data_IF_829075724536
#
_entry.id   IF_829075724536
#
_cell.length_a   1.000
_cell.length_b   1.000
_cell.length_c   1.000
_cell.angle_alpha   90.00
_cell.angle_beta   90.00
_cell.angle_gamma   90.00
#
_symmetry.space_group_name_H-M   'P 1'
#
loop_
_entity.id
_entity.type
_entity.pdbx_description
1 polymer ?
#
# COMPACT_ATOMS: atom_id res chain seq x y z
N UNK A 1 -7.74 4.55 -21.00
CA UNK A 1 -7.25 5.78 -20.48
C UNK A 1 -6.17 5.32 -19.19
N UNK A 2 -4.60 4.90 -19.48
CA UNK A 2 -3.88 4.51 -18.42
C UNK A 2 -3.56 5.78 -17.74
N UNK A 3 -3.98 6.68 -16.86
CA UNK A 3 -4.05 7.34 -15.57
C UNK A 3 -2.56 6.87 -15.13
N UNK A 4 -1.24 7.24 -15.58
CA UNK A 4 -0.28 7.12 -14.76
C UNK A 4 0.80 8.54 -14.26
N UNK A 5 0.41 8.24 -13.44
CA UNK A 5 1.33 9.33 -12.42
C UNK A 5 3.06 9.34 -12.12
N UNK A 6 3.66 10.33 -12.61
CA UNK A 6 4.86 9.64 -12.54
C UNK A 6 5.43 11.13 -11.57
N UNK A 7 6.37 10.17 -10.52
CA UNK A 7 6.72 11.73 -9.54
C UNK A 7 8.49 11.27 -9.50
N UNK A 8 9.61 11.72 -9.72
CA UNK A 8 10.53 11.96 -9.70
C UNK A 8 11.11 12.09 -8.07
N UNK A 9 11.80 12.00 -7.41
CA UNK A 9 12.40 12.15 -5.99
C UNK A 9 12.38 13.29 -5.73
N UNK A 10 11.61 14.14 -4.86
CA UNK A 10 11.68 14.84 -4.18
C UNK A 10 12.52 15.67 -2.69
N UNK A 11 13.69 16.02 -2.66
CA UNK A 11 14.60 15.76 -1.88
C UNK A 11 13.98 16.83 -0.52
N UNK A 12 12.88 16.37 0.31
CA UNK A 12 12.62 17.31 1.58
C UNK A 12 13.60 17.38 2.41
N UNK A 13 13.52 18.28 2.82
CA UNK A 13 14.27 19.16 3.71
C UNK A 13 12.90 18.29 5.25
N UNK A 14 13.88 17.74 6.40
CA UNK A 14 13.09 17.60 7.60
C UNK A 14 11.82 18.01 8.14
N UNK A 15 11.82 19.52 7.56
CA UNK A 15 10.66 19.64 8.06
C UNK A 15 9.36 19.36 7.16
N UNK A 16 9.75 19.85 5.93
CA UNK A 16 8.96 18.80 5.04
C UNK A 16 8.54 17.35 4.67
N UNK A 17 9.19 16.61 5.35
CA UNK A 17 8.99 15.50 5.25
C UNK A 17 8.04 15.63 6.68
N UNK A 18 8.24 16.29 7.91
CA UNK A 18 7.45 16.15 8.99
C UNK A 18 6.03 16.06 8.57
N UNK A 19 5.80 17.24 7.84
CA UNK A 19 4.71 17.84 7.43
C UNK A 19 3.83 16.90 6.54
N UNK A 20 4.33 16.31 5.82
CA UNK A 20 4.33 15.19 4.98
C UNK A 20 3.28 13.91 5.57
N UNK A 21 4.22 13.42 6.95
CA UNK A 21 4.13 13.00 7.15
C UNK A 21 3.05 12.92 8.46
N UNK A 22 2.42 14.16 8.54
CA UNK A 22 1.35 14.88 9.54
C UNK A 22 0.01 14.21 8.92
N UNK A 23 0.30 15.18 7.54
CA UNK A 23 -0.62 15.16 6.37
C UNK A 23 -0.86 13.51 6.23
N UNK A 24 -0.32 12.62 5.71
CA UNK A 24 -0.38 11.68 5.84
C UNK A 24 -1.29 10.99 6.96
N UNK A 25 -0.95 11.28 8.43
CA UNK A 25 -1.57 10.55 9.57
C UNK A 25 -2.98 10.67 9.58
N UNK A 26 -3.37 12.47 9.22
CA UNK A 26 -4.52 12.87 9.31
C UNK A 26 -5.51 12.21 8.63
N UNK A 27 -5.01 11.85 6.86
CA UNK A 27 -5.80 10.99 6.08
C UNK A 27 -6.27 9.93 6.20
N UNK A 28 -5.16 9.51 7.15
CA UNK A 28 -5.56 8.03 7.82
C UNK A 28 -6.17 7.63 8.91
N UNK A 29 -6.07 8.72 9.68
CA UNK A 29 -7.38 8.86 10.99
C UNK A 29 -8.45 8.99 10.60
N UNK A 30 -8.84 10.06 9.47
CA UNK A 30 -10.26 10.10 8.65
C UNK A 30 -10.86 8.83 8.18
N UNK A 31 -9.75 8.17 7.50
CA UNK A 31 -10.35 6.25 7.25
C UNK A 31 -11.05 5.56 8.27
N UNK A 32 -9.89 5.53 9.32
CA UNK A 32 -10.30 4.55 10.20
C UNK A 32 -11.19 5.47 10.93
N UNK A 33 -11.71 6.67 11.51
CA UNK A 33 -12.81 7.06 12.14
C UNK A 33 -14.49 6.93 11.05
N UNK A 34 -14.29 6.38 9.94
CA UNK A 34 -15.19 6.47 8.78
C UNK A 34 -15.70 4.65 8.85
N UNK A 35 -14.56 3.74 8.93
CA UNK A 35 -14.75 2.51 9.09
C UNK A 35 -14.90 1.74 10.37
N UNK A 36 -14.81 2.42 11.63
CA UNK A 36 -14.59 1.99 12.71
C UNK A 36 -13.22 0.97 13.08
N UNK A 37 -12.33 1.86 12.54
CA UNK A 37 -11.20 0.97 11.84
C UNK A 37 -9.79 1.00 12.83
N UNK A 38 -8.97 0.11 12.54
CA UNK A 38 -7.57 0.37 13.77
C UNK A 38 -6.66 0.78 13.11
N UNK A 39 -5.90 2.26 12.92
CA UNK A 39 -4.94 2.87 12.31
C UNK A 39 -3.36 2.12 12.97
N UNK A 40 -2.63 1.56 12.03
CA UNK A 40 -1.38 0.62 12.36
C UNK A 40 -0.64 1.12 11.21
N UNK A 41 0.88 1.91 11.56
CA UNK A 41 2.21 2.02 10.62
C UNK A 41 2.51 0.75 9.97
N UNK A 42 2.76 0.72 8.41
CA UNK A 42 3.28 -0.18 7.88
C UNK A 42 5.13 0.29 8.29
N UNK A 43 4.86 -1.22 9.22
CA UNK A 43 6.55 -1.33 9.72
C UNK A 43 6.63 -2.57 8.41
N UNK A 44 7.99 -2.57 8.33
CA UNK A 44 8.56 -3.96 7.18
C UNK A 44 8.02 -5.17 7.55
N UNK A 45 7.73 -5.87 9.05
CA UNK A 45 7.03 -6.87 9.21
C UNK A 45 5.25 -6.89 8.89
N UNK A 46 4.80 -5.79 8.77
CA UNK A 46 2.86 -6.02 9.10
C UNK A 46 2.15 -6.37 8.05
N UNK A 47 2.39 -5.58 6.58
CA UNK A 47 2.19 -5.57 5.08
C UNK A 47 1.83 -7.03 4.52
N UNK A 48 3.05 -7.88 4.41
CA UNK A 48 3.57 -9.18 4.06
C UNK A 48 2.75 -9.91 5.01
N UNK A 49 2.20 -10.34 6.01
CA UNK A 49 1.52 -11.49 6.40
C UNK A 49 2.55 -12.53 7.12
N UNK A 50 2.19 -13.90 6.82
CA UNK A 50 3.24 -14.65 7.24
C UNK A 50 4.27 -14.53 6.16
N UNK A 51 4.56 -13.98 4.96
CA UNK A 51 5.09 -14.03 3.91
C UNK A 51 6.54 -12.22 4.33
N UNK A 52 5.88 -11.81 5.59
CA UNK A 52 7.06 -10.88 6.07
C UNK A 52 8.48 -11.21 5.74
N UNK A 53 8.70 -12.74 6.31
CA UNK A 53 10.39 -13.40 6.33
C UNK A 53 10.86 -13.49 4.92
N UNK A 54 9.94 -13.88 3.72
CA UNK A 54 10.09 -13.76 2.48
C UNK A 54 10.54 -11.91 2.05
N UNK A 55 10.16 -10.91 2.85
CA UNK A 55 9.56 -9.49 2.20
C UNK A 55 10.62 -8.29 2.89
N UNK A 56 10.84 -9.30 4.25
CA UNK A 56 11.28 -7.81 5.50
C UNK A 56 11.60 -6.54 5.16
N UNK A 57 13.07 -6.08 5.21
CA UNK A 57 13.89 -4.65 4.92
C UNK A 57 14.13 -4.93 3.68
N UNK A 58 13.82 -5.83 2.68
CA UNK A 58 13.59 -6.52 1.53
C UNK A 58 13.04 -6.92 0.46
N UNK A 59 12.36 -6.17 -0.71
CA UNK A 59 11.76 -6.39 -1.48
C UNK A 59 12.30 -7.39 -2.27
N UNK A 60 11.13 -8.20 -3.03
CA UNK A 60 11.45 -9.11 -4.27
C UNK A 60 11.58 -8.10 -5.70
N UNK A 61 12.45 -8.23 -5.95
CA UNK A 61 12.25 -7.87 -7.52
C UNK A 61 11.00 -8.36 -8.32
N UNK A 62 10.63 -7.43 -9.03
CA UNK A 62 9.64 -8.08 -9.91
C UNK A 62 7.96 -7.44 -9.32
N UNK A 63 6.85 -8.30 -9.83
CA UNK A 63 5.45 -8.00 -9.40
C UNK A 63 5.39 -8.54 -7.93
N UNK A 64 4.81 -7.97 -7.30
CA UNK A 64 4.15 -8.37 -5.95
C UNK A 64 3.31 -8.10 -5.67
N UNK A 65 2.27 -8.91 -5.29
CA UNK A 65 0.73 -9.13 -4.82
C UNK A 65 0.43 -8.79 -3.82
N UNK A 66 -0.09 -7.79 -3.22
CA UNK A 66 -0.55 -7.09 -2.12
C UNK A 66 -2.12 -7.41 -1.91
N UNK A 67 -2.47 -8.23 -1.06
CA UNK A 67 -4.55 -8.26 -1.20
C UNK A 67 -4.64 -7.74 0.38
N UNK A 68 -5.47 -7.33 0.24
CA UNK A 68 -5.96 -6.46 1.59
C UNK A 68 -7.16 -7.31 1.93
N UNK A 69 -7.56 -7.54 3.22
CA UNK A 69 -8.61 -7.49 3.97
C UNK A 69 -9.76 -6.67 3.28
N UNK A 70 -11.02 -7.16 3.49
CA UNK A 70 -12.61 -6.37 3.13
C UNK A 70 -12.50 -5.17 4.07
N UNK A 71 -12.82 -4.06 3.07
CA UNK A 71 -12.94 -2.31 3.83
C UNK A 71 -11.84 -1.99 4.12
N UNK A 72 -10.22 -2.28 4.33
CA UNK A 72 -9.45 -2.09 4.70
C UNK A 72 -8.99 -1.24 3.67
N UNK A 73 -7.68 -0.26 4.34
CA UNK A 73 -7.18 0.90 3.40
C UNK A 73 -5.29 0.90 3.81
N UNK A 74 -5.12 1.11 2.65
CA UNK A 74 -3.45 1.22 2.39
C UNK A 74 -3.25 2.81 2.31
N UNK A 75 -2.50 3.72 3.06
CA UNK A 75 -2.10 5.69 2.97
C UNK A 75 -0.78 5.21 2.56
N UNK A 76 -0.04 5.48 1.33
CA UNK A 76 1.60 5.43 1.32
C UNK A 76 1.98 7.00 0.82
N UNK A 77 2.55 7.45 1.38
CA UNK A 77 3.48 8.76 2.01
C UNK A 77 4.42 9.21 1.52
N UNK A 78 5.16 7.76 1.27
CA UNK A 78 6.52 7.74 0.88
C UNK A 78 7.43 6.06 0.73
N UNK A 79 8.30 5.97 0.63
CA UNK A 79 8.98 4.56 0.61
C UNK A 79 10.85 5.07 1.05
N UNK A 80 11.06 3.97 1.60
CA UNK A 80 12.15 4.16 1.85
C UNK A 80 13.08 3.34 1.36
N UNK A 81 14.60 3.97 1.06
CA UNK A 81 15.53 3.28 0.13
C UNK A 81 16.84 2.67 0.76
N UNK A 82 17.45 1.61 0.59
CA UNK A 82 18.49 1.66 0.94
C UNK A 82 19.34 0.98 0.29
N UNK A 83 19.37 0.64 -0.98
CA UNK A 83 19.93 0.31 -2.06
C UNK A 83 20.28 1.35 -3.65
N UNK A 84 21.49 0.72 -3.75
CA UNK A 84 21.83 1.95 -4.86
C UNK A 84 21.63 1.26 -6.52
N UNK A 85 20.81 0.20 -6.69
CA UNK A 85 20.25 -0.25 -7.59
C UNK A 85 19.15 -0.74 -8.04
N UNK A 86 18.21 0.54 -7.15
CA UNK A 86 17.08 0.30 -7.16
C UNK A 86 16.80 1.80 -8.07
N UNK A 87 15.93 1.41 -8.78
CA UNK A 87 15.53 2.66 -9.82
C UNK A 87 14.33 2.66 -9.66
N UNK A 88 13.10 2.21 -9.83
CA UNK A 88 11.30 2.44 -9.70
C UNK A 88 10.52 1.57 -8.53
N UNK A 89 9.52 2.06 -8.31
CA UNK A 89 8.87 1.27 -7.59
C UNK A 89 7.39 1.85 -8.34
N UNK A 90 6.52 0.99 -8.91
CA UNK A 90 5.36 1.12 -9.48
C UNK A 90 4.40 1.00 -8.37
N UNK A 91 3.21 1.53 -8.19
CA UNK A 91 2.32 0.54 -7.46
C UNK A 91 1.18 0.93 -8.55
N UNK A 92 0.28 -0.28 -8.80
CA UNK A 92 -0.93 -0.86 -9.63
C UNK A 92 -2.61 -1.15 -8.78
N UNK A 93 -3.37 -0.06 -9.03
CA UNK A 93 -4.58 -0.62 -8.57
C UNK A 93 -5.82 -0.12 -9.39
N UNK A 94 -6.45 -0.95 -9.78
CA UNK A 94 -7.70 -1.13 -11.00
C UNK A 94 -7.42 -0.28 -11.92
N UNK A 95 -6.42 -0.68 -12.57
CA UNK A 95 -5.99 0.37 -13.99
C UNK A 95 -5.04 1.82 -13.94
N UNK A 96 -5.29 1.66 -12.47
CA UNK A 96 -4.10 2.90 -12.13
C UNK A 96 -2.90 2.76 -11.76
N UNK A 97 -1.90 3.37 -12.39
CA UNK A 97 -0.20 3.46 -12.29
C UNK A 97 0.30 4.64 -11.95
N UNK A 98 0.82 4.88 -10.47
CA UNK A 98 1.62 5.45 -9.47
C UNK A 98 3.11 4.89 -9.98
N UNK A 99 4.04 5.57 -10.54
CA UNK A 99 5.59 5.11 -10.32
C UNK A 99 6.05 6.63 -9.75
N UNK A 100 7.31 6.12 -9.21
CA UNK A 100 7.98 6.54 -8.18
C UNK A 100 10.03 5.92 -8.68
N UNK A 101 10.29 7.09 -9.02
CA UNK A 101 11.42 7.18 -9.46
C UNK A 101 12.09 7.55 -8.33
N UNK A 102 13.14 6.21 -8.01
CA UNK A 102 14.57 6.60 -6.84
C UNK A 102 15.42 6.81 -7.35
N UNK A 103 16.22 7.61 -7.29
CA UNK A 103 17.50 8.41 -7.47
C UNK A 103 18.76 7.19 -6.37
N UNK A 104 19.78 6.51 -7.26
CA UNK A 104 20.48 5.62 -6.55
C UNK A 104 20.99 6.81 -4.96
N UNK A 105 21.41 5.88 -4.33
CA UNK A 105 22.04 6.56 -2.70
C UNK A 105 23.47 6.69 -2.83
N UNK A 106 24.12 6.46 -3.89
CA UNK A 106 25.59 6.95 -4.19
C UNK A 106 25.93 8.48 -4.33
N UNK A 107 24.36 9.44 -4.62
CA UNK A 107 24.24 10.76 -4.25
C UNK A 107 23.77 11.48 -3.08
N UNK A 108 23.73 10.64 -2.01
CA UNK A 108 22.74 11.20 -0.66
C UNK A 108 23.54 10.67 0.79
N UNK A 109 24.54 10.74 1.25
CA UNK A 109 24.84 10.83 2.35
C UNK A 109 23.66 9.84 3.70
N UNK A 110 21.98 10.56 3.47
CA UNK A 110 21.27 10.31 4.28
C UNK A 110 20.50 9.67 3.35
N UNK A 111 19.70 8.46 4.71
CA UNK A 111 19.15 7.38 4.35
C UNK A 111 17.55 8.06 3.75
N UNK A 112 17.96 7.93 2.78
CA UNK A 112 16.70 8.73 1.40
C UNK A 112 14.73 8.09 1.72
N UNK A 113 13.89 8.47 2.50
CA UNK A 113 12.72 8.28 2.18
C UNK A 113 12.31 9.18 0.95
N UNK A 114 11.51 7.97 -0.28
CA UNK A 114 10.96 9.02 -1.00
C UNK A 114 9.85 9.59 -0.71
N UNK A 115 9.02 10.39 -1.08
CA UNK A 115 8.20 11.54 -0.34
C UNK A 115 6.89 12.23 -1.57
N UNK A 116 5.47 11.81 -1.19
CA UNK A 116 4.50 12.48 -1.79
C UNK A 116 4.40 13.71 -1.22
N UNK A 117 4.02 14.67 -1.72
CA UNK A 117 3.49 16.10 -1.49
C UNK A 117 1.67 15.61 -0.93
N UNK A 118 1.03 14.42 -1.89
CA UNK A 118 -0.17 14.35 -1.45
C UNK A 118 -0.04 12.71 -1.21
N UNK A 119 -0.57 11.66 -0.11
CA UNK A 119 -0.32 10.50 0.30
C UNK A 119 -1.42 9.92 -0.84
N UNK A 120 -1.08 8.51 -1.12
CA UNK A 120 -1.70 7.78 -2.24
C UNK A 120 -2.59 6.59 -1.08
N UNK A 121 -4.30 6.57 -1.66
CA UNK A 121 -4.38 5.87 -1.15
C UNK A 121 -5.24 4.24 -1.70
N UNK A 122 -5.00 3.05 -1.23
CA UNK A 122 -4.90 2.07 -2.13
C UNK A 122 -6.36 1.22 -0.88
N UNK A 123 -6.99 0.31 -2.28
CA UNK A 123 -7.86 -0.52 -1.21
C UNK A 123 -8.35 -1.97 -1.91
N UNK A 124 -8.72 -3.00 -1.35
CA UNK A 124 -8.70 -4.12 -1.99
C UNK A 124 -7.24 -5.01 -1.99
N UNK A 125 -7.07 -4.93 -3.65
CA UNK A 125 -5.73 -5.74 -4.02
C UNK A 125 -4.86 -4.44 -4.88
N UNK A 126 -3.82 -4.43 -4.42
CA UNK A 126 -2.60 -3.53 -5.05
C UNK A 126 -1.66 -4.38 -5.37
N UNK A 127 -0.55 -4.45 -6.77
CA UNK A 127 0.86 -4.68 -7.44
C UNK A 127 1.69 -3.78 -6.93
N UNK A 128 2.61 -4.51 -6.39
CA UNK A 128 3.64 -3.26 -5.94
C UNK A 128 4.53 -4.24 -7.27
N UNK A 129 5.21 -3.44 -8.47
CA UNK A 129 6.43 -3.98 -9.27
C UNK A 129 7.42 -2.98 -8.62
N UNK A 130 8.99 -3.72 -8.33
CA UNK A 130 10.13 -3.84 -8.02
C UNK A 130 10.83 -3.82 -9.33
N UNK A 131 11.94 -2.65 -9.67
CA UNK A 131 12.89 -2.80 -10.97
C UNK A 131 14.21 -1.60 -9.81
N UNK A 132 15.19 -3.10 -10.84
CA UNK A 132 16.60 -2.55 -10.79
C UNK A 132 17.39 -2.26 -12.34
N UNK A 133 18.23 -1.71 -11.75
CA UNK A 133 19.05 -1.01 -13.16
C UNK A 133 20.55 -2.09 -13.32
N UNK A 134 20.54 -2.54 -11.75
CA UNK A 134 21.95 -4.14 -11.44
C UNK A 134 22.02 -4.96 -12.79
N UNK A 135 23.32 -4.73 -13.10
CA UNK A 135 23.23 -6.08 -14.36
C UNK A 135 23.70 -7.27 -13.18
N UNK A 136 24.08 -7.51 -12.08
CA UNK A 136 24.26 -8.11 -11.08
C UNK A 136 22.91 -9.19 -10.88
N UNK A 137 22.88 -10.10 -10.94
CA UNK A 137 21.94 -11.02 -11.03
C UNK A 137 20.88 -11.33 -9.71
N UNK A 138 20.46 -10.34 -8.78
CA UNK A 138 19.53 -10.03 -7.79
C UNK A 138 18.68 -10.15 -7.84
N UNK A 139 17.94 -10.61 -7.27
CA UNK A 139 16.44 -11.35 -6.74
C UNK A 139 15.67 -9.93 -5.73
N UNK A 140 16.46 -8.91 -5.40
CA UNK A 140 15.86 -8.91 -3.51
C UNK A 140 16.45 -7.09 -3.66
N UNK A 141 15.82 -6.21 -3.18
CA UNK A 141 16.65 -4.63 -2.86
C UNK A 141 16.04 -4.54 -1.34
N UNK A 142 16.73 -3.47 -0.88
CA UNK A 142 16.66 -2.86 0.64
C UNK A 142 15.87 -1.97 0.25
N UNK A 143 14.53 -2.01 0.44
CA UNK A 143 13.28 -0.61 0.37
C UNK A 143 11.92 -1.20 0.97
N UNK A 144 11.35 -0.49 1.08
CA UNK A 144 9.93 -0.30 1.68
C UNK A 144 9.02 0.81 1.47
N UNK A 145 7.97 0.73 1.28
CA UNK A 145 6.42 1.75 1.03
C UNK A 145 6.56 1.88 2.23
N UNK A 146 6.78 3.49 2.94
CA UNK A 146 5.97 3.95 4.21
C UNK A 146 4.51 4.34 4.06
N UNK A 147 3.83 3.93 4.90
CA UNK A 147 2.66 4.32 5.18
C UNK A 147 1.69 3.64 6.51
N UNK A 148 0.03 3.97 6.31
CA UNK A 148 -0.43 3.66 7.20
C UNK A 148 -1.33 2.59 7.03
N UNK A 149 -1.77 1.37 7.33
CA UNK A 149 -2.38 0.45 7.76
C UNK A 149 -3.56 0.31 7.93
N UNK A 150 -4.93 0.55 7.68
CA UNK A 150 -6.42 0.85 8.52
C UNK A 150 -6.79 -1.09 8.33
N UNK A 151 -7.36 -1.16 9.46
CA UNK A 151 -7.76 -2.65 9.31
C UNK A 151 -9.63 -2.40 9.79
N UNK A 152 -10.53 -2.77 9.39
CA UNK A 152 -11.62 -2.61 9.95
C UNK A 152 -11.84 -3.74 11.77
N UNK A 153 -12.13 -2.89 12.85
CA UNK A 153 -11.80 -3.41 14.19
C UNK A 153 -13.10 -4.46 13.91
N UNK A 154 -14.04 -4.68 13.48
CA UNK A 154 -14.87 -5.76 13.30
C UNK A 154 -14.93 -6.37 11.25
N UNK A 155 -14.55 -7.50 11.03
CA UNK A 155 -15.19 -7.83 9.74
C UNK A 155 -16.48 -7.16 9.05
N UNK A 156 -16.33 -6.52 7.65
CA UNK A 156 -18.30 -5.98 7.49
C UNK A 156 -18.86 -7.22 7.94
N UNK A 157 -19.83 -7.18 7.90
CA UNK A 157 -21.30 -7.97 8.19
C UNK A 157 -21.20 -8.78 6.89
N UNK A 158 -21.23 -10.17 6.80
CA UNK A 158 -22.20 -10.17 5.28
C UNK A 158 -23.34 -10.02 5.30
N UNK A 159 -23.87 -8.97 4.44
CA UNK A 159 -25.13 -8.58 3.46
C UNK A 159 -25.45 -9.83 3.33
N UNK A 160 -26.10 -11.14 4.30
CA UNK A 160 -26.94 -12.27 3.86
C UNK A 160 -27.95 -11.97 2.86
N UNK A 161 -27.67 -12.13 1.62
CA UNK A 161 -29.17 -12.28 0.95
C UNK A 161 -30.77 -12.44 1.43
N UNK A 162 -31.66 -11.40 1.27
CA UNK A 162 -32.82 -11.60 1.41
C UNK A 162 -33.27 -12.82 1.59
N UNK A 163 -33.86 -13.39 3.12
CA UNK A 163 -34.40 -14.57 3.24
C UNK A 163 -35.71 -14.92 1.76
N UNK A 164 -35.25 -15.43 0.91
CA UNK A 164 -37.37 -15.98 0.34
C UNK A 164 -38.09 -15.79 1.23
N UNK A 165 -39.49 -14.80 0.87
CA UNK A 165 -40.40 -15.43 2.11
C UNK A 165 -40.91 -16.99 1.48
N UNK A 166 -40.88 -17.63 2.98
CA UNK A 166 -41.37 -18.76 2.79
C UNK A 166 -42.94 -18.99 2.16
N UNK A 167 -43.22 -19.39 0.45
CA UNK A 167 -44.41 -19.13 0.28
C UNK A 167 -45.39 -20.54 1.21
N UNK A 168 -46.25 -19.90 1.89
CA UNK A 168 -46.98 -20.97 3.06
C UNK A 168 -47.78 -21.37 1.75
N UNK A 169 -47.89 -22.17 1.23
CA UNK A 169 -48.53 -23.40 0.31
C UNK A 169 -49.55 -24.38 1.22
N UNK A 170 -50.50 -23.89 1.94
CA UNK A 170 -51.69 -24.51 2.63
C UNK A 170 -52.54 -24.22 1.32
N UNK A 171 -52.84 -25.61 1.08
CA UNK A 171 -54.19 -25.63 0.03
C UNK A 171 -53.88 -26.66 -0.75
N UNK A 172 -54.45 -28.20 -0.65
CA UNK A 172 -54.52 -29.48 -1.17
C UNK A 172 -55.37 -30.31 -0.50
N UNK A 173 -55.97 -30.28 0.11
CA UNK A 173 -56.77 -31.77 0.08
C UNK A 173 -58.63 -31.12 -0.34
N UNK A 174 -58.75 -32.26 -1.21
CA UNK A 174 -60.08 -32.29 -2.11
C UNK A 174 -59.39 -32.69 -3.38
#
# INVERSE_FOLDING_TARGET
MDNRYVVWFIPLSRGEAVEAIRRAYGVAQEHARKIGGRLEPIQPKHIYGQEADKFGYTLQIGRIAVNMPPASVLVVWGFYNADEYLDFVRFIQDGRVYEWFVEPIAYYPERVGVWLEEPLIFRGSVYIDVHTTSSEERDRTYGWPLGYYIAPVQPPQEVKPPRRPRRGGQGGRG
#
